data_IF_451362452779
#
_entry.id   IF_451362452779
#
_cell.length_a   1.000
_cell.length_b   1.000
_cell.length_c   1.000
_cell.angle_alpha   90.00
_cell.angle_beta   90.00
_cell.angle_gamma   90.00
#
_symmetry.space_group_name_H-M   'P 1'
#
loop_
_entity.id
_entity.type
_entity.pdbx_description
1 polymer ?
#
# COMPACT_ATOMS: atom_id res chain seq x y z
N UNK A 1 25.83 20.56 14.23
CA UNK A 1 25.05 19.58 13.75
C UNK A 1 25.55 18.34 13.82
N UNK A 2 25.07 16.91 14.75
CA UNK A 2 25.43 15.27 14.03
C UNK A 2 25.56 15.17 12.92
N UNK A 3 26.11 14.43 12.09
CA UNK A 3 26.05 13.74 10.93
C UNK A 3 25.03 12.61 11.27
N UNK A 4 24.05 11.88 10.86
CA UNK A 4 22.99 11.10 10.51
C UNK A 4 23.89 9.79 9.98
N UNK A 5 24.31 8.53 11.01
CA UNK A 5 24.79 8.26 10.78
C UNK A 5 24.03 7.27 9.49
N UNK A 6 24.53 6.14 8.56
CA UNK A 6 24.11 5.33 7.47
C UNK A 6 23.22 4.44 8.67
N UNK A 7 23.65 3.67 9.28
CA UNK A 7 22.38 3.05 10.52
C UNK A 7 21.96 3.32 11.57
N UNK A 8 21.91 4.41 11.88
CA UNK A 8 21.30 5.50 11.73
C UNK A 8 19.81 5.70 11.49
N UNK A 9 20.11 6.05 9.83
CA UNK A 9 19.10 6.53 9.47
C UNK A 9 18.64 5.15 8.78
N UNK A 10 18.91 3.43 8.45
CA UNK A 10 18.12 2.51 8.01
C UNK A 10 17.31 2.15 9.38
N UNK A 11 17.68 2.39 10.53
CA UNK A 11 16.92 1.76 11.76
C UNK A 11 15.83 3.01 11.78
N UNK A 12 15.81 4.15 11.48
CA UNK A 12 14.91 5.42 11.15
C UNK A 12 13.79 4.65 10.34
N UNK A 13 14.18 4.10 9.31
CA UNK A 13 13.28 3.43 7.72
C UNK A 13 13.24 2.51 7.90
N UNK A 14 13.57 1.61 9.03
CA UNK A 14 12.77 0.39 9.17
C UNK A 14 11.70 0.97 10.20
N UNK A 15 11.34 1.71 11.01
CA UNK A 15 10.60 1.71 12.06
C UNK A 15 9.73 2.56 11.15
N UNK A 16 10.35 3.66 9.84
CA UNK A 16 8.71 4.02 8.89
C UNK A 16 7.79 2.70 8.02
N UNK A 17 9.02 1.95 7.93
CA UNK A 17 7.90 0.67 7.05
C UNK A 17 7.10 0.10 8.35
N UNK A 18 7.94 -0.30 9.59
CA UNK A 18 6.49 -0.92 10.48
C UNK A 18 5.57 0.21 10.96
N UNK A 19 5.75 1.51 10.55
CA UNK A 19 4.58 2.59 10.87
C UNK A 19 3.53 1.88 10.05
N UNK A 20 3.56 1.66 8.12
CA UNK A 20 3.49 1.51 6.86
C UNK A 20 1.65 0.68 7.61
N UNK A 21 2.24 -0.34 8.13
CA UNK A 21 1.07 -1.13 8.39
C UNK A 21 -0.15 -0.59 9.45
N UNK A 22 0.59 -0.04 10.56
CA UNK A 22 -0.55 0.66 11.32
C UNK A 22 -1.63 1.68 10.28
N UNK A 23 -0.63 2.80 9.77
CA UNK A 23 -1.31 3.58 9.10
C UNK A 23 -2.16 2.97 7.83
N UNK A 24 -2.25 1.72 7.22
CA UNK A 24 -2.67 1.47 6.11
C UNK A 24 -4.03 0.46 6.51
N UNK A 25 -3.37 0.08 7.77
CA UNK A 25 -4.70 -0.75 8.18
C UNK A 25 -6.03 0.33 8.86
N UNK A 26 -5.90 1.09 9.45
CA UNK A 26 -6.23 2.22 9.81
C UNK A 26 -7.45 3.23 8.76
N UNK A 27 -6.34 3.56 7.31
CA UNK A 27 -6.83 4.05 6.76
C UNK A 27 -7.92 3.59 5.99
N UNK A 28 -7.40 1.96 5.57
CA UNK A 28 -8.59 0.81 4.94
C UNK A 28 -10.19 1.07 5.58
N UNK A 29 -9.38 0.65 7.12
CA UNK A 29 -10.81 0.28 7.84
C UNK A 29 -11.63 2.09 7.97
N UNK A 30 -11.11 2.92 8.11
CA UNK A 30 -11.96 4.50 8.00
C UNK A 30 -12.08 4.81 6.27
N UNK A 31 -12.10 3.79 5.40
CA UNK A 31 -12.51 3.95 3.81
C UNK A 31 -13.52 2.89 3.56
N UNK A 32 -13.57 1.81 4.63
CA UNK A 32 -14.45 1.13 4.70
C UNK A 32 -15.75 1.11 5.20
N UNK A 33 -15.86 1.60 6.19
CA UNK A 33 -16.51 2.62 7.31
C UNK A 33 -17.63 3.71 6.11
N UNK A 34 -16.64 4.48 5.24
CA UNK A 34 -17.31 5.52 5.01
C UNK A 34 -18.06 4.88 3.59
N UNK A 35 -18.02 3.91 3.04
CA UNK A 35 -18.48 3.63 1.92
C UNK A 35 -19.59 2.78 2.76
N UNK A 36 -19.68 2.28 3.41
CA UNK A 36 -20.81 1.35 3.57
C UNK A 36 -21.57 2.29 4.48
N UNK A 37 -21.09 3.50 5.01
CA UNK A 37 -22.67 4.39 5.34
C UNK A 37 -23.13 5.51 4.21
N UNK A 38 -22.24 5.40 3.41
CA UNK A 38 -22.34 6.55 2.58
C UNK A 38 -22.47 6.04 0.92
N UNK A 39 -22.71 4.57 0.54
CA UNK A 39 -22.04 4.23 -0.59
C UNK A 39 -21.42 4.43 -1.46
N UNK A 40 -21.36 4.10 -2.61
CA UNK A 40 -20.38 4.24 -3.76
C UNK A 40 -20.37 5.66 -4.32
N UNK A 41 -19.61 6.37 -5.06
CA UNK A 41 -19.81 7.92 -5.40
C UNK A 41 -19.96 9.08 -4.27
N UNK A 42 -19.77 8.73 -3.08
CA UNK A 42 -19.59 10.27 -2.22
C UNK A 42 -18.39 10.60 -2.10
N UNK A 43 -18.25 11.48 -1.55
CA UNK A 43 -17.12 12.29 -1.26
C UNK A 43 -16.44 12.26 0.25
N UNK A 44 -14.96 11.58 0.23
CA UNK A 44 -14.64 11.34 1.22
C UNK A 44 -14.33 12.03 2.07
N UNK A 45 -13.66 12.20 3.79
CA UNK A 45 -13.70 12.47 4.55
C UNK A 45 -11.96 13.39 4.44
N UNK A 46 -11.93 14.52 4.81
CA UNK A 46 -10.80 15.12 4.42
C UNK A 46 -9.62 13.99 5.57
N UNK A 47 -9.98 13.15 6.60
CA UNK A 47 -8.87 12.42 7.09
C UNK A 47 -8.71 11.68 6.22
N UNK A 48 -9.15 10.95 5.34
CA UNK A 48 -8.98 9.64 4.49
C UNK A 48 -7.95 10.31 3.10
N UNK A 49 -7.78 11.23 3.10
CA UNK A 49 -6.85 11.87 1.71
C UNK A 49 -5.80 12.38 2.75
N UNK A 50 -5.77 12.98 3.90
CA UNK A 50 -4.61 12.74 4.71
C UNK A 50 -3.62 11.68 4.99
N UNK A 51 -4.32 10.75 5.51
CA UNK A 51 -4.05 9.11 5.71
C UNK A 51 -3.43 8.79 4.36
N UNK A 52 -4.02 8.89 3.18
CA UNK A 52 -3.70 8.61 2.08
C UNK A 52 -2.13 9.03 1.50
N UNK A 53 -2.27 10.41 1.70
CA UNK A 53 -0.93 11.42 1.15
C UNK A 53 -0.16 10.69 2.48
N UNK A 54 -0.47 10.55 3.59
CA UNK A 54 0.87 10.03 4.38
C UNK A 54 1.25 8.90 4.10
N UNK A 55 0.26 7.77 4.11
CA UNK A 55 0.59 6.73 3.62
C UNK A 55 2.00 6.40 2.09
N UNK A 56 1.30 7.49 1.17
CA UNK A 56 2.29 7.18 -0.05
C UNK A 56 3.49 8.49 0.08
N UNK A 57 3.36 9.47 1.24
CA UNK A 57 5.16 10.11 1.53
C UNK A 57 5.75 9.12 1.73
N UNK A 58 5.28 8.04 3.32
CA UNK A 58 6.08 7.41 3.59
C UNK A 58 6.53 6.15 2.57
N UNK A 59 5.97 5.93 1.90
CA UNK A 59 6.43 5.03 0.93
C UNK A 59 7.38 5.77 -0.44
N UNK A 60 7.31 6.87 -0.71
CA UNK A 60 8.20 7.45 -1.82
C UNK A 60 9.72 7.59 -1.02
N UNK A 61 9.54 7.84 0.58
CA UNK A 61 10.87 8.07 1.02
C UNK A 61 11.11 7.37 1.17
N UNK A 62 10.85 5.91 1.49
CA UNK A 62 11.61 4.40 2.01
C UNK A 62 12.25 4.05 0.63
N UNK A 63 10.92 4.32 -0.33
CA UNK A 63 11.51 3.74 -2.20
C UNK A 63 12.79 4.85 -2.21
N UNK A 64 12.46 5.71 -2.71
CA UNK A 64 13.83 6.61 -2.76
C UNK A 64 15.25 6.40 -1.88
N UNK A 65 14.88 5.95 -0.80
CA UNK A 65 15.95 5.83 0.37
C UNK A 65 17.11 4.14 -0.09
N UNK A 66 15.83 3.05 -0.41
CA UNK A 66 16.73 2.48 -0.90
C UNK A 66 17.00 2.06 -2.30
N UNK A 67 16.78 3.06 -3.24
CA UNK A 67 17.11 2.90 -4.40
C UNK A 67 18.44 4.12 -4.32
N UNK A 68 18.81 5.06 -3.47
CA UNK A 68 19.75 5.93 -3.03
C UNK A 68 20.74 5.17 -2.11
N UNK A 69 20.55 4.45 -0.81
CA UNK A 69 21.42 4.00 -0.29
C UNK A 69 21.60 2.79 -0.83
N UNK A 70 20.66 1.86 -1.39
CA UNK A 70 21.37 0.33 -1.63
C UNK A 70 21.06 -0.40 -0.40
N UNK A 71 19.85 0.05 0.52
CA UNK A 71 19.74 -0.73 1.90
C UNK A 71 19.50 -2.28 1.93
N UNK A 72 19.73 -3.26 2.09
CA UNK A 72 19.41 -5.02 1.56
C UNK A 72 18.51 -5.26 2.55
N UNK A 73 18.48 -4.10 4.02
CA UNK A 73 17.17 -4.70 5.05
C UNK A 73 16.16 -3.94 4.85
N UNK A 74 15.99 -3.07 4.35
CA UNK A 74 14.50 -2.10 4.16
C UNK A 74 14.01 -2.61 2.87
N UNK A 75 14.98 -2.89 1.88
CA UNK A 75 14.74 -3.37 0.59
C UNK A 75 13.89 -5.31 0.52
N UNK A 76 14.53 -5.79 1.39
CA UNK A 76 13.75 -6.92 2.04
C UNK A 76 12.68 -7.25 2.74
N UNK A 77 12.36 -6.56 3.81
CA UNK A 77 11.33 -5.99 4.68
C UNK A 77 10.01 -5.38 3.30
N UNK A 78 10.38 -4.54 2.59
CA UNK A 78 9.22 -4.00 1.75
C UNK A 78 8.97 -4.59 0.63
N UNK A 79 9.82 -5.42 0.23
CA UNK A 79 9.40 -6.65 -0.68
C UNK A 79 9.10 -7.89 -0.48
N UNK A 80 9.12 -7.95 0.86
CA UNK A 80 8.14 -9.14 1.85
C UNK A 80 6.48 -8.35 1.99
N UNK A 81 6.37 -7.27 1.74
CA UNK A 81 4.92 -6.70 2.05
C UNK A 81 4.58 -6.49 0.57
N UNK A 82 5.21 -6.19 -0.47
CA UNK A 82 4.60 -5.98 -1.73
C UNK A 82 4.07 -7.38 -2.27
N UNK A 83 5.14 -8.63 -1.89
CA UNK A 83 5.02 -9.95 -2.45
C UNK A 83 3.77 -10.89 -1.97
N UNK A 84 3.38 -10.13 -0.54
CA UNK A 84 2.36 -10.63 -0.06
C UNK A 84 0.65 -10.44 -0.63
N UNK A 85 1.21 -8.32 -0.44
CA UNK A 85 0.04 -7.80 -0.67
C UNK A 85 -0.51 -8.26 -2.53
N UNK A 86 0.62 -8.06 -3.11
CA UNK A 86 0.47 -8.87 -4.91
C UNK A 86 -0.16 -10.68 -4.75
N UNK A 87 -0.12 -11.32 -4.14
CA UNK A 87 -0.73 -12.68 -3.69
C UNK A 87 -2.18 -12.86 -3.20
N UNK A 88 -2.59 -11.76 -2.28
CA UNK A 88 -3.71 -11.82 -1.51
C UNK A 88 -4.66 -10.83 -3.10
N UNK A 89 -4.27 -9.70 -3.50
CA UNK A 89 -4.70 -8.96 -4.33
C UNK A 89 -5.31 -10.14 -5.76
N UNK A 90 -4.14 -10.86 -6.45
CA UNK A 90 -4.44 -12.00 -7.25
C UNK A 90 -5.40 -12.61 -6.86
N UNK A 91 -5.48 -13.06 -5.69
CA UNK A 91 -6.01 -14.38 -4.98
C UNK A 91 -7.77 -13.64 -4.95
N UNK A 92 -7.78 -12.26 -4.15
CA UNK A 92 -9.08 -11.63 -4.29
C UNK A 92 -9.54 -10.98 -6.01
N UNK A 93 -8.59 -11.13 -7.12
CA UNK A 93 -9.13 -10.79 -8.02
C UNK A 93 -9.76 -11.93 -8.96
N UNK A 94 -9.26 -13.67 -8.76
CA UNK A 94 -9.70 -14.25 -9.08
C UNK A 94 -11.14 -14.81 -8.13
N UNK A 95 -11.27 -14.41 -7.03
CA UNK A 95 -12.77 -15.16 -6.44
C UNK A 95 -13.67 -14.06 -6.12
N UNK A 96 -12.83 -12.64 -6.49
CA UNK A 96 -14.13 -11.94 -6.56
C UNK A 96 -15.81 -12.13 -7.25
N UNK A 97 -16.28 -13.06 -8.23
CA UNK A 97 -17.08 -13.38 -8.54
C UNK A 97 -17.82 -14.79 -7.47
N UNK A 98 -16.79 -15.49 -6.63
CA UNK A 98 -17.18 -16.75 -6.14
C UNK A 98 -17.65 -16.83 -5.05
N UNK A 99 -16.80 -15.67 -4.28
CA UNK A 99 -16.60 -16.11 -2.81
C UNK A 99 -17.60 -14.89 -1.68
N UNK A 100 -17.49 -15.75 -1.05
CA UNK A 100 -18.04 -14.51 -0.14
C UNK A 100 -17.80 -12.60 0.03
N UNK A 101 -18.64 -12.43 0.14
CA UNK A 101 -18.36 -10.80 0.06
C UNK A 101 -17.05 -10.23 1.25
N UNK A 102 -17.88 -10.89 2.28
CA UNK A 102 -17.14 -10.57 3.74
C UNK A 102 -15.86 -10.75 3.32
N UNK A 103 -15.22 -12.21 3.18
CA UNK A 103 -13.74 -12.49 3.50
C UNK A 103 -13.22 -11.83 2.40
N UNK A 104 -13.67 -11.13 1.23
CA UNK A 104 -13.22 -10.53 0.05
C UNK A 104 -12.96 -9.39 0.55
N UNK A 105 -14.39 -8.89 1.30
CA UNK A 105 -13.78 -7.12 2.34
C UNK A 105 -12.11 -6.85 2.81
N UNK A 106 -12.03 -8.15 4.07
CA UNK A 106 -11.58 -8.44 4.95
C UNK A 106 -9.85 -8.19 4.20
N UNK A 107 -9.86 -9.23 2.90
CA UNK A 107 -8.52 -9.27 1.97
C UNK A 107 -8.40 -7.90 1.75
N UNK A 108 -9.00 -7.46 1.16
CA UNK A 108 -9.03 -6.07 0.51
C UNK A 108 -8.43 -4.83 1.83
N UNK A 109 -8.57 -5.12 2.85
CA UNK A 109 -8.44 -3.98 3.73
C UNK A 109 -6.99 -4.21 4.37
N UNK A 110 -6.62 -5.58 4.17
CA UNK A 110 -5.03 -5.89 4.86
C UNK A 110 -4.10 -5.39 3.20
N UNK A 111 -4.62 -5.07 2.28
CA UNK A 111 -3.74 -5.06 1.46
C UNK A 111 -3.49 -3.04 0.98
N UNK A 112 -3.11 -3.24 0.19
CA UNK A 112 -2.44 -1.71 -0.42
C UNK A 112 -4.12 -0.88 -1.22
N UNK A 113 -4.75 -1.95 -1.68
CA UNK A 113 -6.14 -1.25 -2.46
C UNK A 113 -6.90 -0.88 -1.54
N UNK A 114 -7.30 -0.85 0.04
CA UNK A 114 -8.32 -0.56 1.17
C UNK A 114 -7.79 0.85 0.80
N UNK A 115 -6.64 1.19 1.49
CA UNK A 115 -6.50 2.68 1.60
C UNK A 115 -6.32 3.58 0.35
N UNK A 116 -6.12 2.61 -0.69
CA UNK A 116 -5.90 4.09 -2.24
C UNK A 116 -7.47 3.41 -2.73
N UNK A 117 -8.28 2.87 -2.07
CA UNK A 117 -9.56 2.62 -2.60
C UNK A 117 -10.28 3.93 -3.12
N UNK A 118 -10.56 5.05 -1.97
CA UNK A 118 -10.84 6.14 -2.45
C UNK A 118 -10.11 7.02 -3.56
N UNK A 119 -8.95 6.61 -4.28
CA UNK A 119 -8.76 7.63 -5.38
C UNK A 119 -9.07 6.63 -6.60
N UNK A 120 -8.91 5.03 -6.40
CA UNK A 120 -9.35 4.92 -7.82
C UNK A 120 -10.85 4.81 -8.34
N UNK A 121 -11.71 5.03 -7.23
CA UNK A 121 -12.99 5.32 -6.91
C UNK A 121 -13.43 6.67 -8.06
N UNK A 122 -12.41 7.69 -7.40
CA UNK A 122 -12.41 9.27 -8.16
C UNK A 122 -12.82 9.22 -9.80
N UNK A 123 -11.24 8.12 -10.20
CA UNK A 123 -10.64 8.04 -11.40
C UNK A 123 -11.65 7.10 -12.25
N UNK A 124 -12.25 6.14 -11.51
CA UNK A 124 -13.04 5.02 -12.52
C UNK A 124 -14.83 4.97 -11.89
N UNK A 125 -15.28 5.93 -12.41
CA UNK A 125 -16.91 5.37 -12.03
C UNK A 125 -17.72 4.55 -12.87
N UNK A 126 -17.15 4.09 -13.29
CA UNK A 126 -18.04 2.41 -14.12
C UNK A 126 -16.50 1.60 -14.34
N UNK A 127 -17.53 0.20 -13.83
CA UNK A 127 -16.68 -0.88 -13.67
C UNK A 127 -15.11 -1.15 -12.95
N UNK A 128 -15.26 -0.02 -11.65
CA UNK A 128 -14.16 0.16 -11.01
C UNK A 128 -13.41 -0.36 -10.33
N UNK A 129 -13.95 -1.91 -9.76
CA UNK A 129 -13.37 -3.30 -9.07
C UNK A 129 -12.27 -3.63 -9.34
N UNK A 130 -12.69 -4.19 -10.75
CA UNK A 130 -11.52 -5.43 -11.48
C UNK A 130 -10.62 -4.21 -12.21
N UNK A 131 -10.86 -3.02 -12.74
CA UNK A 131 -9.81 -2.44 -13.37
C UNK A 131 -8.85 -1.58 -12.51
N UNK A 132 -8.99 -1.39 -11.42
CA UNK A 132 -8.66 -1.23 -9.89
C UNK A 132 -7.61 -1.93 -9.63
N UNK A 133 -8.36 -2.89 -9.31
CA UNK A 133 -7.19 -4.39 -9.02
C UNK A 133 -6.36 -4.78 -10.21
N UNK A 134 -6.52 -4.66 -11.28
CA UNK A 134 -5.24 -4.64 -11.87
C UNK A 134 -4.61 -3.88 -11.76
N UNK A 135 -4.91 -2.12 -11.38
CA UNK A 135 -3.48 -1.10 -11.53
C UNK A 135 -3.14 -1.33 -10.41
N UNK A 136 -3.34 -1.80 -9.42
CA UNK A 136 -3.21 -1.50 -7.80
C UNK A 136 -1.51 -3.05 -8.35
N UNK A 137 -2.27 -4.25 -8.33
CA UNK A 137 -1.04 -5.03 -8.48
C UNK A 137 -0.45 -4.88 -9.40
N UNK A 138 -0.22 -4.05 -10.25
CA UNK A 138 0.71 -4.00 -11.43
C UNK A 138 1.64 -2.99 -10.61
N UNK A 139 1.15 -1.96 -9.86
CA UNK A 139 1.41 -0.64 -8.37
C UNK A 139 2.38 -2.08 -7.67
N UNK A 140 1.88 -3.02 -6.94
CA UNK A 140 2.13 -3.73 -6.37
C UNK A 140 3.82 -4.31 -6.93
N UNK A 141 3.66 -4.93 -7.82
CA UNK A 141 4.68 -5.92 -8.73
C UNK A 141 5.70 -4.81 -9.02
N UNK A 142 5.41 -3.46 -9.77
CA UNK A 142 6.54 -3.16 -9.74
C UNK A 142 7.52 -2.19 -9.21
N UNK A 143 6.61 -2.01 -7.63
CA UNK A 143 7.61 -1.47 -6.35
C UNK A 143 8.07 -2.99 -5.53
N UNK A 144 7.92 -4.04 -5.88
CA UNK A 144 8.51 -5.42 -5.14
C UNK A 144 9.84 -5.18 -6.00
N UNK A 145 9.39 -5.28 -7.78
CA UNK A 145 10.48 -5.22 -9.03
C UNK A 145 11.45 -4.27 -7.97
N UNK A 146 11.29 -3.03 -7.96
CA UNK A 146 12.05 -1.49 -6.90
C UNK A 146 12.87 -2.32 -6.03
N UNK A 147 12.35 -3.09 -5.10
CA UNK A 147 12.89 -3.91 -4.18
C UNK A 147 13.88 -4.79 -4.39
N UNK A 148 13.54 -5.71 -5.17
CA UNK A 148 14.28 -6.57 -5.55
C UNK A 148 15.54 -6.84 -5.98
N UNK A 149 14.90 -5.91 -7.56
CA UNK A 149 16.43 -5.76 -8.50
C UNK A 149 17.43 -4.24 -8.21
N UNK A 150 17.13 -3.77 -7.16
CA UNK A 150 18.16 -3.11 -7.11
C UNK A 150 19.48 -3.23 -6.54
N UNK A 151 20.54 -3.32 -6.61
CA UNK A 151 22.06 -3.95 -6.82
C UNK A 151 22.20 -3.69 -4.78
N UNK A 152 22.82 -4.46 -4.28
CA UNK A 152 23.20 -4.23 -2.76
C UNK A 152 24.26 -3.94 -2.64
N UNK A 153 25.11 -2.90 -1.86
CA UNK A 153 26.25 -2.79 -1.53
C UNK A 153 26.62 -3.51 -0.84
N UNK A 154 27.48 -4.32 -1.03
CA UNK A 154 27.84 -5.84 -0.37
C UNK A 154 29.35 -5.25 0.51
#
# INVERSE_FOLDING_TARGET
>A
MKKITAQQLESILLRLIILLIPVHLVGSYINAIDSIDKGYGHSYSMATYILIGLWLLIMLAVDAFILINRSFICSKALSGYWSISTVILVVVLVFIKTTDSVLIALLILITPYGILFPLFEMVFVENTTTISLIVIILFCVLNWGVCKFVPHKT
#
